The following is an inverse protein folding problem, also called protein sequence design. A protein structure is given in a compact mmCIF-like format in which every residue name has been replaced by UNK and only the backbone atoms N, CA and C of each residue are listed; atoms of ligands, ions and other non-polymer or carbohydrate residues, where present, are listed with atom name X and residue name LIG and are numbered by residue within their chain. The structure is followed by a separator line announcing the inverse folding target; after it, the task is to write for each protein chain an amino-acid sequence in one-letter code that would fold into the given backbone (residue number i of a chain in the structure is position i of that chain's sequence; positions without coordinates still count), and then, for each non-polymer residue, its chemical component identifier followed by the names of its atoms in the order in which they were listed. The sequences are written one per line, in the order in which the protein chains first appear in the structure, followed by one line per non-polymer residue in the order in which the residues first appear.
data_IF_225413822265
#
_entry.id   IF_225413822265
#
_cell.length_a   1.000
_cell.length_b   1.000
_cell.length_c   1.000
_cell.angle_alpha   90.00
_cell.angle_beta   90.00
_cell.angle_gamma   90.00
#
_symmetry.space_group_name_H-M   'P 1'
#
loop_
_entity.id
_entity.type
_entity.pdbx_description
1 polymer ?
#
# COMPACT_ATOMS: atom_id res chain seq x y z
N UNK A 1 -16.36 18.46 -2.95
CA UNK A 1 -14.64 18.61 -2.54
C UNK A 1 -14.83 19.36 -4.25
N UNK A 2 -13.56 20.68 -4.27
CA UNK A 2 -12.89 20.85 -5.74
C UNK A 2 -12.05 20.47 -6.33
N UNK A 3 -11.20 18.98 -5.42
CA UNK A 3 -10.33 18.21 -5.75
C UNK A 3 -10.52 17.65 -7.42
N UNK A 4 -9.14 17.90 -8.30
CA UNK A 4 -9.08 16.90 -9.27
C UNK A 4 -8.12 16.23 -9.12
N UNK A 5 -8.23 14.94 -10.29
CA UNK A 5 -7.31 13.97 -9.78
C UNK A 5 -6.81 14.13 -11.86
N UNK A 6 -5.87 13.96 -11.93
CA UNK A 6 -5.39 13.76 -13.36
C UNK A 6 -4.60 12.72 -13.20
N UNK A 7 -4.28 11.35 -13.74
CA UNK A 7 -3.95 10.67 -13.56
C UNK A 7 -2.45 9.94 -14.80
N UNK A 8 -2.07 9.64 -14.75
CA UNK A 8 -1.12 8.88 -15.92
C UNK A 8 -0.82 7.07 -15.60
N UNK A 9 -1.09 6.20 -15.91
CA UNK A 9 -0.27 4.64 -16.23
C UNK A 9 0.76 4.72 -17.30
N UNK A 10 1.63 4.36 -17.24
CA UNK A 10 3.01 3.73 -18.02
C UNK A 10 3.15 2.37 -17.86
N UNK A 11 3.83 1.74 -18.72
CA UNK A 11 4.84 0.63 -18.41
C UNK A 11 5.28 0.64 -20.35
N UNK A 12 6.30 0.03 -20.21
CA UNK A 12 7.30 -0.46 -21.22
C UNK A 12 7.50 -1.77 -21.55
N UNK A 13 7.39 -2.52 -23.11
CA UNK A 13 7.63 -3.31 -23.59
C UNK A 13 8.53 -4.63 -22.54
N UNK A 14 8.43 -5.05 -22.28
CA UNK A 14 9.12 -6.29 -21.50
C UNK A 14 9.36 -5.70 -19.92
N UNK A 15 8.48 -4.68 -19.25
CA UNK A 15 8.85 -4.23 -18.35
C UNK A 15 7.75 -5.28 -17.00
N UNK A 16 8.19 -5.39 -15.96
CA UNK A 16 7.70 -6.58 -15.21
C UNK A 16 6.78 -5.45 -13.90
N UNK A 17 6.86 -3.96 -14.63
CA UNK A 17 6.32 -3.08 -13.35
C UNK A 17 4.82 -2.17 -14.44
N UNK A 18 3.96 -1.79 -13.45
CA UNK A 18 3.23 -0.61 -14.15
C UNK A 18 3.58 1.23 -13.24
N UNK A 19 3.72 2.09 -13.51
CA UNK A 19 3.60 3.27 -12.57
C UNK A 19 2.43 4.08 -12.88
N UNK A 20 1.78 4.49 -11.61
CA UNK A 20 0.59 5.46 -11.73
C UNK A 20 1.64 6.58 -11.01
N UNK A 21 0.94 7.66 -12.03
CA UNK A 21 1.33 8.83 -11.74
C UNK A 21 0.30 9.53 -11.66
N UNK A 22 0.04 10.61 -10.28
CA UNK A 22 -1.11 11.50 -10.07
C UNK A 22 -0.78 12.64 -9.70
N UNK A 23 -1.69 13.80 -10.70
CA UNK A 23 -1.69 15.29 -10.30
C UNK A 23 -2.95 15.16 -9.40
N UNK A 24 -3.07 15.86 -8.28
CA UNK A 24 -4.13 16.05 -7.59
C UNK A 24 -3.94 17.92 -7.15
N UNK A 25 -5.12 18.55 -7.48
CA UNK A 25 -5.30 19.98 -7.53
C UNK A 25 -6.81 20.54 -6.76
N UNK A 26 -6.41 21.51 -5.78
CA UNK A 26 -7.30 21.68 -5.36
C UNK A 26 -7.90 22.84 -6.28
N UNK A 27 -9.01 23.39 -6.80
CA UNK A 27 -9.36 24.31 -7.36
C UNK A 27 -10.04 25.57 -6.76
N UNK A 28 -10.14 25.09 -5.48
CA UNK A 28 -11.23 26.04 -4.70
C UNK A 28 -10.28 27.31 -3.87
N UNK A 29 -11.23 27.94 -3.42
CA UNK A 29 -10.24 29.45 -2.88
C UNK A 29 -9.96 28.95 -1.50
N UNK A 30 -10.18 28.15 -0.70
CA UNK A 30 -10.27 27.21 0.27
C UNK A 30 -9.79 25.88 0.57
N UNK A 31 -8.77 25.62 1.58
CA UNK A 31 -8.24 24.41 1.60
C UNK A 31 -9.13 23.64 2.00
N UNK A 32 -8.78 22.22 1.14
CA UNK A 32 -9.57 20.93 0.57
C UNK A 32 -8.85 19.88 1.54
N UNK A 33 -9.86 19.09 2.51
CA UNK A 33 -9.06 17.87 3.07
C UNK A 33 -8.66 16.79 1.94
N UNK A 34 -7.79 16.30 1.59
CA UNK A 34 -6.88 15.04 1.31
C UNK A 34 -6.94 14.05 1.70
N UNK A 35 -7.74 12.85 1.43
CA UNK A 35 -7.40 11.46 2.19
C UNK A 35 -6.79 10.52 0.70
N UNK A 36 -6.13 10.11 0.08
CA UNK A 36 -5.62 9.48 -0.65
C UNK A 36 -5.23 8.20 -0.13
N UNK A 37 -6.24 7.24 -1.03
CA UNK A 37 -5.07 5.72 -0.84
C UNK A 37 -5.19 5.11 -1.81
N UNK A 38 -4.10 4.09 -2.75
CA UNK A 38 -3.92 3.28 -3.18
C UNK A 38 -3.98 1.69 -3.04
N UNK A 39 -5.23 1.18 -3.18
CA UNK A 39 -5.46 0.12 -2.98
C UNK A 39 -5.01 -1.08 -4.09
N UNK A 40 -4.19 -1.74 -3.40
CA UNK A 40 -3.22 -2.53 -4.30
C UNK A 40 -3.43 -4.11 -3.48
N UNK A 41 -4.79 -4.53 -4.40
CA UNK A 41 -4.30 -6.01 -4.11
C UNK A 41 -3.62 -7.66 -4.76
N UNK A 42 -3.64 -8.01 -3.89
CA UNK A 42 -2.53 -9.49 -4.15
C UNK A 42 -3.24 -10.79 -4.27
N UNK A 43 -3.43 -11.52 -4.87
CA UNK A 43 -4.82 -13.26 -4.61
C UNK A 43 -3.82 -14.28 -5.56
N UNK A 44 -4.33 -15.44 -5.32
CA UNK A 44 -3.83 -16.47 -6.16
C UNK A 44 -3.92 -16.16 -7.32
N UNK A 45 -2.30 -16.73 -7.77
CA UNK A 45 -1.99 -17.93 -6.94
C UNK A 45 -0.54 -17.45 -6.57
N UNK A 46 -0.16 -15.89 -6.44
CA UNK A 46 0.94 -15.29 -5.50
C UNK A 46 0.60 -15.69 -4.09
N UNK A 47 -0.52 -15.00 -3.68
CA UNK A 47 -0.91 -15.20 -1.47
C UNK A 47 -1.48 -16.57 -1.85
N UNK A 48 -0.56 -17.14 -0.72
CA UNK A 48 -0.37 -19.06 -0.12
C UNK A 48 0.03 -18.70 1.14
N UNK A 49 -0.29 -19.59 2.33
CA UNK A 49 -0.34 -19.21 3.74
C UNK A 49 1.32 -19.54 3.90
N UNK A 50 2.50 -19.71 2.95
CA UNK A 50 3.59 -19.71 3.06
C UNK A 50 4.40 -18.43 2.56
N UNK A 51 3.25 -17.43 2.32
CA UNK A 51 4.20 -16.01 1.76
C UNK A 51 4.11 -15.15 3.21
N UNK A 52 4.98 -14.64 2.63
CA UNK A 52 5.06 -13.21 3.88
C UNK A 52 5.44 -11.76 2.88
N UNK A 53 5.07 -10.87 4.07
CA UNK A 53 4.96 -9.34 3.79
C UNK A 53 6.30 -9.19 4.03
N UNK A 54 7.51 -8.18 3.56
CA UNK A 54 8.25 -8.05 3.47
C UNK A 54 8.05 -5.90 3.13
N UNK A 55 8.73 -5.57 4.37
CA UNK A 55 8.54 -3.88 3.96
C UNK A 55 10.02 -3.00 4.39
N UNK A 56 10.22 -2.34 3.54
CA UNK A 56 11.34 -1.38 3.90
C UNK A 56 11.63 -0.86 5.62
N UNK A 57 11.81 -0.09 6.99
CA UNK A 57 11.74 0.05 7.82
C UNK A 57 10.24 0.59 8.03
N UNK A 58 9.71 -0.14 8.95
CA UNK A 58 8.27 0.72 9.07
C UNK A 58 7.67 0.27 10.65
N UNK A 59 7.15 1.16 11.04
CA UNK A 59 6.29 1.12 12.43
C UNK A 59 4.76 0.53 12.19
N UNK A 60 4.47 -0.84 12.63
CA UNK A 60 3.11 -1.29 12.58
C UNK A 60 2.24 -0.64 13.96
N UNK A 61 0.96 -0.67 14.01
CA UNK A 61 -0.16 -0.53 14.36
C UNK A 61 -1.45 -1.18 14.14
N UNK A 62 -1.58 -2.80 14.98
CA UNK A 62 -3.03 -3.22 14.83
C UNK A 62 -3.76 -2.33 14.96
N UNK A 63 -5.01 -2.20 14.23
CA UNK A 63 -6.06 -1.49 13.89
C UNK A 63 -7.44 -2.49 14.41
N UNK A 64 -7.20 -3.94 14.37
CA UNK A 64 -8.29 -4.16 15.50
C UNK A 64 -7.48 -5.82 15.91
N UNK A 65 -8.60 -6.44 16.74
CA UNK A 65 -8.69 -7.63 17.93
C UNK A 65 -7.61 -8.25 16.96
N UNK A 66 -8.01 -9.06 15.42
CA UNK A 66 -7.43 -10.24 14.74
C UNK A 66 -6.31 -9.61 14.51
N UNK A 67 -5.76 -8.32 14.37
CA UNK A 67 -4.61 -8.06 13.57
C UNK A 67 -3.21 -8.54 14.63
N UNK A 68 -2.56 -9.93 14.66
CA UNK A 68 -1.75 -10.22 15.28
C UNK A 68 -0.46 -10.28 15.13
N UNK A 69 -0.27 -10.52 13.50
CA UNK A 69 0.69 -10.57 13.01
C UNK A 69 0.78 -9.98 11.44
N UNK A 70 1.70 -8.86 10.75
CA UNK A 70 1.34 -8.35 9.85
C UNK A 70 2.26 -8.83 8.74
N UNK A 71 3.26 -10.28 9.14
CA UNK A 71 4.46 -10.64 8.07
C UNK A 71 3.99 -11.97 7.84
N UNK A 72 2.82 -13.05 8.30
CA UNK A 72 2.42 -14.07 7.71
C UNK A 72 1.42 -14.16 7.26
N UNK A 73 1.15 -14.60 6.60
CA UNK A 73 -0.24 -14.98 5.86
C UNK A 73 -1.01 -16.48 6.25
N UNK A 74 -2.45 -16.89 6.55
CA UNK A 74 -3.06 -18.05 6.50
C UNK A 74 -3.80 -18.80 5.94
N UNK A 75 -3.56 -19.98 5.41
CA UNK A 75 -4.53 -20.69 4.78
C UNK A 75 -6.23 -19.70 4.97
N UNK A 76 -7.28 -20.21 3.90
CA UNK A 76 -8.48 -19.61 3.96
C UNK A 76 -9.22 -20.23 4.79
N UNK A 77 -9.42 -19.29 5.78
CA UNK A 77 -10.51 -19.94 7.03
C UNK A 77 -11.90 -19.48 6.74
N UNK A 78 -13.00 -20.29 7.07
CA UNK A 78 -14.34 -19.67 7.06
C UNK A 78 -14.71 -19.10 8.35
N UNK A 79 -15.21 -18.06 7.53
CA UNK A 79 -15.70 -16.96 8.33
C UNK A 79 -14.99 -15.92 9.35
N UNK A 80 -13.61 -15.80 9.07
CA UNK A 80 -12.58 -15.23 8.71
C UNK A 80 -12.77 -13.66 9.04
N UNK A 81 -12.84 -13.12 10.32
CA UNK A 81 -12.79 -11.10 9.70
C UNK A 81 -11.01 -10.87 9.22
N UNK A 82 -11.44 -9.77 8.99
CA UNK A 82 -10.45 -8.94 8.26
C UNK A 82 -9.04 -8.69 9.61
N UNK A 83 -8.28 -8.40 9.26
CA UNK A 83 -6.83 -7.90 9.81
C UNK A 83 -6.21 -6.61 9.05
N UNK A 84 -5.95 -5.81 10.29
CA UNK A 84 -5.61 -4.27 9.94
C UNK A 84 -4.46 -3.89 10.35
N UNK A 85 -3.77 -3.52 9.65
CA UNK A 85 -2.72 -2.74 10.24
C UNK A 85 -2.55 -1.22 9.29
N UNK A 86 -1.82 -0.35 10.45
CA UNK A 86 -1.65 0.91 9.87
C UNK A 86 0.38 0.77 9.90
N UNK A 87 1.19 0.84 8.81
CA UNK A 87 1.99 0.88 8.81
C UNK A 87 2.51 2.75 8.45
N UNK A 88 3.30 3.16 9.45
CA UNK A 88 4.14 4.62 9.57
C UNK A 88 5.50 3.97 8.80
N UNK A 89 6.11 4.54 7.29
CA UNK A 89 7.04 4.38 6.43
C UNK A 89 8.21 5.13 7.32
N UNK A 90 9.66 4.78 7.59
CA UNK A 90 10.57 5.63 8.24
C UNK A 90 11.94 6.21 7.02
N UNK A 91 11.30 5.81 5.85
CA UNK A 91 12.21 5.82 4.85
C UNK A 91 11.82 7.20 3.80
N UNK A 92 12.16 8.10 3.47
CA UNK A 92 11.78 8.95 1.92
C UNK A 92 11.16 7.96 0.87
N UNK A 93 11.61 6.84 0.62
CA UNK A 93 10.71 6.28 -0.41
C UNK A 93 10.81 5.12 0.11
N UNK A 94 9.88 3.83 0.09
CA UNK A 94 9.12 2.89 0.88
C UNK A 94 8.47 1.73 -0.65
N UNK A 95 8.93 0.70 -0.04
CA UNK A 95 8.49 -0.45 -0.50
C UNK A 95 7.67 -1.37 0.12
N UNK A 96 6.85 -2.19 -0.09
CA UNK A 96 6.09 -3.18 0.38
C UNK A 96 6.11 -4.57 -0.84
N UNK A 97 6.26 -5.87 0.26
CA UNK A 97 6.31 -7.13 -0.55
C UNK A 97 5.72 -8.14 -0.77
N UNK A 98 4.34 -8.82 -1.28
CA UNK A 98 4.05 -10.09 -1.18
C UNK A 98 5.07 -11.00 -1.73
N UNK A 99 6.11 -11.37 -0.68
CA UNK A 99 6.61 -12.86 -0.98
C UNK A 99 6.55 -14.37 -0.82
N UNK A 100 6.44 -14.88 -2.01
CA UNK A 100 5.78 -16.67 -2.44
C UNK A 100 6.97 -17.31 -2.84
N UNK A 101 7.64 -18.13 -1.77
CA UNK A 101 9.13 -18.65 -1.56
C UNK A 101 8.74 -19.91 -2.69
N UNK A 102 7.57 -20.57 -2.65
CA UNK A 102 7.55 -21.78 -3.49
C UNK A 102 7.86 -21.27 -5.05
N UNK A 103 6.51 -20.21 -5.34
CA UNK A 103 6.51 -19.96 -6.62
C UNK A 103 7.98 -19.51 -6.91
N UNK A 104 8.68 -18.66 -5.89
CA UNK A 104 9.71 -17.54 -6.46
C UNK A 104 9.19 -16.65 -6.83
N UNK A 105 8.42 -15.79 -6.68
CA UNK A 105 7.70 -14.77 -7.24
C UNK A 105 7.57 -13.84 -5.54
N UNK A 106 7.37 -12.62 -6.45
CA UNK A 106 6.98 -11.47 -5.81
C UNK A 106 6.14 -10.33 -6.28
N UNK A 107 5.38 -9.77 -5.88
CA UNK A 107 4.57 -8.71 -5.66
C UNK A 107 4.93 -7.60 -5.11
N UNK A 108 5.30 -6.30 -5.54
CA UNK A 108 5.82 -5.07 -4.54
C UNK A 108 4.80 -3.54 -4.72
N UNK A 109 5.07 -3.11 -4.15
CA UNK A 109 4.20 -1.88 -4.44
C UNK A 109 5.46 -0.88 -3.96
N UNK A 110 6.00 0.08 -4.71
CA UNK A 110 7.06 1.23 -4.64
C UNK A 110 6.29 2.92 -4.27
N UNK A 111 6.55 3.20 -3.42
CA UNK A 111 5.87 4.70 -3.24
C UNK A 111 6.92 5.92 -2.54
N UNK A 112 6.93 7.03 -3.19
CA UNK A 112 7.56 8.02 -2.09
C UNK A 112 6.18 8.49 -0.63
N UNK A 113 7.16 8.95 0.22
CA UNK A 113 6.37 9.11 1.87
C UNK A 113 6.22 10.47 1.77
N UNK A 114 6.78 11.46 1.04
CA UNK A 114 6.43 12.71 1.10
C UNK A 114 4.93 12.79 1.38
N UNK A 115 3.81 12.29 0.29
CA UNK A 115 2.43 12.32 0.12
C UNK A 115 1.83 11.30 0.84
N UNK A 116 2.68 10.29 0.63
CA UNK A 116 1.89 8.65 1.29
C UNK A 116 2.87 8.23 2.53
N UNK A 117 2.65 8.85 3.65
CA UNK A 117 3.91 8.24 5.13
C UNK A 117 3.53 7.11 5.10
N UNK A 118 2.87 6.48 4.99
CA UNK A 118 1.88 5.59 5.37
C UNK A 118 1.47 4.58 4.32
N UNK A 119 1.16 3.01 4.80
CA UNK A 119 0.45 2.23 3.95
C UNK A 119 -0.32 1.38 5.05
N UNK A 120 -1.79 0.83 4.63
CA UNK A 120 -2.52 0.02 4.74
C UNK A 120 -2.28 -1.46 4.07
N UNK A 121 -1.77 -1.91 5.63
CA UNK A 121 -1.87 -3.64 4.83
C UNK A 121 -3.24 -4.07 5.21
N UNK A 122 -4.12 -4.73 4.64
CA UNK A 122 -5.33 -5.35 4.64
C UNK A 122 -4.94 -6.77 4.36
N UNK A 123 -5.85 -8.20 5.23
CA UNK A 123 -5.58 -8.79 5.31
C UNK A 123 -6.82 -9.68 5.28
N UNK A 124 -7.46 -9.98 4.51
CA UNK A 124 -8.61 -11.01 4.16
C UNK A 124 -8.16 -12.54 4.24
N UNK A 125 -8.25 -13.45 4.94
CA UNK A 125 -7.69 -14.54 4.91
C UNK A 125 -8.89 -15.54 4.90
N UNK A 126 -10.22 -15.62 4.24
CA UNK A 126 -11.68 -15.90 4.28
C UNK A 126 -11.45 -17.10 3.37
N UNK A 127 -12.26 -17.64 3.42
CA UNK A 127 -12.52 -18.64 2.02
C UNK A 127 -13.06 -17.89 1.45
N UNK A 128 -13.40 -17.74 -0.24
CA UNK A 128 -13.94 -17.09 -0.94
C UNK A 128 -13.73 -15.62 -1.03
N UNK A 129 -13.12 -15.38 -0.05
CA UNK A 129 -12.63 -14.32 0.13
C UNK A 129 -10.86 -13.76 0.25
N UNK A 130 -10.28 -14.73 -0.27
CA UNK A 130 -8.84 -14.44 -0.09
C UNK A 130 -7.91 -13.45 -0.81
N UNK A 131 -7.74 -12.46 -0.24
CA UNK A 131 -7.05 -11.13 -0.56
C UNK A 131 -5.76 -10.82 0.36
N UNK A 132 -4.64 -10.45 -0.08
CA UNK A 132 -3.84 -9.38 0.86
C UNK A 132 -3.66 -7.81 0.14
N UNK A 133 -4.11 -6.79 0.67
CA UNK A 133 -3.60 -5.54 -0.02
C UNK A 133 -2.86 -4.65 0.86
N UNK A 134 -1.41 -4.06 0.27
CA UNK A 134 -0.97 -3.29 0.13
C UNK A 134 -0.89 -2.24 -0.36
N UNK A 135 -1.30 -0.79 0.65
CA UNK A 135 -2.22 0.14 0.26
C UNK A 135 -1.29 1.65 1.16
N UNK A 136 -0.37 2.26 0.02
CA UNK A 136 0.60 3.58 0.41
C UNK A 136 -0.92 4.65 0.21
N UNK A 137 -0.83 5.40 1.34
CA UNK A 137 -1.79 6.24 1.99
C UNK A 137 -1.30 6.91 2.47
N UNK A 138 -1.85 8.42 2.44
CA UNK A 138 -1.80 9.77 3.42
C UNK A 138 -2.70 9.44 4.87
N UNK A 139 -3.74 8.59 5.24
CA UNK A 139 -4.50 8.46 5.89
C UNK A 139 -4.15 7.96 7.33
N UNK A 140 -4.55 8.36 8.75
CA UNK A 140 -4.23 7.64 10.00
C UNK A 140 -5.42 7.04 10.00
N UNK A 141 -6.70 6.94 9.36
CA UNK A 141 -8.15 5.84 9.75
C UNK A 141 -8.64 5.37 8.23
N UNK A 142 -9.25 4.36 8.19
CA UNK A 142 -9.80 3.74 7.23
C UNK A 142 -10.99 4.78 6.88
N UNK A 143 -11.47 5.51 8.15
CA UNK A 143 -12.70 6.63 8.08
C UNK A 143 -12.69 7.64 7.72
N UNK A 144 -13.30 8.51 6.73
CA UNK A 144 -13.10 9.49 6.93
C UNK A 144 -13.29 10.97 7.58
N UNK A 145 -14.89 10.35 7.98
CA UNK A 145 -15.84 11.23 9.69
C UNK A 145 -14.64 10.85 10.88
N UNK A 146 -14.34 9.84 11.25
CA UNK A 146 -13.56 10.02 12.05
C UNK A 146 -11.53 10.72 11.80
N UNK A 147 -11.28 10.49 10.75
CA UNK A 147 -10.15 11.54 10.83
C UNK A 147 -10.14 12.87 10.47
N UNK A 148 -11.27 13.36 10.07
CA UNK A 148 -12.25 14.96 9.92
C UNK A 148 -12.46 15.27 11.25
N UNK A 149 -13.12 14.32 12.16
CA UNK A 149 -13.37 15.13 13.89
C UNK A 149 -12.02 14.93 14.59
N UNK A 150 -10.87 14.10 14.82
CA UNK A 150 -9.59 13.71 14.69
C UNK A 150 -8.90 15.17 14.67
N UNK A 151 -8.96 16.20 13.19
CA UNK A 151 -7.91 17.00 12.93
C UNK A 151 -6.61 15.79 12.53
N UNK A 152 -7.13 15.03 12.05
CA UNK A 152 -5.82 13.74 11.20
C UNK A 152 -6.30 13.63 9.87
N UNK A 153 -6.48 14.47 8.95
CA UNK A 153 -6.78 14.30 7.40
C UNK A 153 -5.35 15.25 6.89
N UNK A 154 -4.88 15.07 5.88
CA UNK A 154 -4.06 16.57 5.34
C UNK A 154 -5.12 16.87 4.29
N UNK A 155 -4.49 18.61 4.51
CA UNK A 155 -5.17 19.45 3.80
C UNK A 155 -4.21 19.85 2.51
N UNK A 156 -5.04 20.09 1.39
CA UNK A 156 -3.92 20.70 0.04
C UNK A 156 -4.75 22.14 0.24
N UNK A 157 -3.63 23.23 0.00
CA UNK A 157 -4.43 24.68 0.17
C UNK A 157 -5.16 24.92 -0.78
N UNK A 158 -5.24 25.88 -1.20
CA UNK A 158 -5.85 26.87 -1.93
C UNK A 158 -5.14 27.10 -3.16
N UNK A 159 -5.26 26.47 -4.48
CA UNK A 159 -5.17 26.22 -5.80
C UNK A 159 -4.09 25.05 -5.73
N UNK A 160 -3.63 25.18 -4.56
CA UNK A 160 -2.51 23.62 -4.38
C UNK A 160 -2.44 22.64 -5.63
N UNK A 161 -1.21 22.25 -6.09
CA UNK A 161 -1.31 21.35 -6.53
C UNK A 161 -0.37 20.01 -6.17
N UNK A 162 -0.66 19.30 -6.12
CA UNK A 162 0.56 17.76 -5.31
C UNK A 162 0.92 16.69 -7.10
N UNK A 163 1.91 16.22 -6.92
CA UNK A 163 2.33 15.11 -7.59
C UNK A 163 2.47 14.22 -6.74
N UNK A 164 1.84 12.36 -6.60
CA UNK A 164 2.26 11.16 -5.83
C UNK A 164 1.98 9.85 -6.93
N UNK A 165 2.13 9.28 -6.48
CA UNK A 165 1.82 7.92 -7.68
C UNK A 165 2.54 6.73 -6.66
N UNK A 166 3.00 5.63 -7.42
CA UNK A 166 3.16 4.36 -6.98
C UNK A 166 3.34 3.97 -8.26
N UNK A 167 4.69 2.57 -7.81
CA UNK A 167 5.17 1.41 -9.13
C UNK A 167 4.70 0.35 -7.94
N UNK A 168 3.85 -0.05 -9.54
CA UNK A 168 3.03 -1.48 -8.76
C UNK A 168 4.07 -2.79 -10.16
N UNK A 169 4.65 -3.85 -9.25
CA UNK A 169 5.38 -4.97 -10.35
C UNK A 169 5.44 -6.16 -9.80
N UNK A 170 5.97 -7.17 -10.19
CA UNK A 170 6.47 -8.64 -10.04
C UNK A 170 7.90 -8.46 -10.35
N UNK A 171 8.24 -9.31 -9.45
CA UNK A 171 10.22 -10.03 -9.34
C UNK A 171 9.25 -11.59 -9.32
N UNK A 172 10.30 -12.00 -10.67
CA UNK A 172 10.77 -13.43 -11.23
C UNK A 172 11.74 -13.93 -10.95
N UNK A 173 12.44 -14.88 -9.59
CA UNK A 173 13.37 -15.79 -9.19
C UNK A 173 13.84 -14.99 -7.95
N UNK A 174 14.59 -15.90 -7.57
CA UNK A 174 15.48 -16.06 -5.92
C UNK A 174 16.08 -14.72 -5.95
N UNK A 175 17.46 -14.00 -7.50
CA UNK A 175 18.15 -13.64 -7.44
C UNK A 175 17.51 -11.80 -7.70
N UNK A 176 16.63 -11.82 -8.27
CA UNK A 176 15.98 -10.84 -8.83
C UNK A 176 15.31 -10.23 -7.49
N UNK A 177 14.69 -11.39 -6.53
CA UNK A 177 13.95 -11.33 -5.04
C UNK A 177 15.00 -10.33 -4.09
N UNK A 178 16.09 -11.30 -3.56
CA UNK A 178 17.05 -11.13 -3.27
C UNK A 178 17.63 -9.58 -3.44
N UNK A 179 18.08 -9.45 -4.45
CA UNK A 179 18.41 -8.15 -5.23
C UNK A 179 17.62 -6.68 -4.68
N UNK A 180 16.22 -7.13 -5.09
CA UNK A 180 15.84 -6.39 -4.61
C UNK A 180 15.07 -6.00 -3.00
N UNK A 181 15.22 -7.25 -1.94
CA UNK A 181 15.27 -7.11 -0.68
C UNK A 181 16.73 -6.01 -0.20
N UNK A 182 17.78 -6.43 -0.59
CA UNK A 182 18.97 -5.81 -0.23
C UNK A 182 19.14 -4.28 -0.37
N UNK A 183 18.30 -4.17 -1.80
CA UNK A 183 18.37 -2.80 -2.42
C UNK A 183 17.05 -1.87 -1.54
N UNK A 184 15.94 -2.42 -1.04
CA UNK A 184 14.99 -1.74 -0.44
C UNK A 184 15.58 -2.07 1.26
N UNK A 185 16.96 -2.45 1.61
CA UNK A 185 16.62 -3.20 2.90
C UNK A 185 15.17 -3.13 3.98
N UNK A 186 14.74 -4.34 3.12
CA UNK A 186 13.69 -4.79 3.38
C UNK A 186 13.40 -5.91 4.75
N UNK A 187 12.60 -6.02 5.77
CA UNK A 187 12.37 -6.81 6.84
C UNK A 187 11.25 -7.96 6.63
#
# INVERSE_FOLDING_TARGET
SHLTLSRRIRTSLNAKCVRISDTISNLDAKDEPLMLLYHCNFGSPLLAENCRVLTTEAEYQPLNALSTDPAHMLNPIDGRGEELYLAHAKTKRAAAMLYNPDLKLAGYVLFDTEHLPRFLEWKMMKSHDYVLALEPCNTWSIDRSTALAQDKIAHLKAYESIETGVEIGVLDGTDEIEAFIARWNMK
#
